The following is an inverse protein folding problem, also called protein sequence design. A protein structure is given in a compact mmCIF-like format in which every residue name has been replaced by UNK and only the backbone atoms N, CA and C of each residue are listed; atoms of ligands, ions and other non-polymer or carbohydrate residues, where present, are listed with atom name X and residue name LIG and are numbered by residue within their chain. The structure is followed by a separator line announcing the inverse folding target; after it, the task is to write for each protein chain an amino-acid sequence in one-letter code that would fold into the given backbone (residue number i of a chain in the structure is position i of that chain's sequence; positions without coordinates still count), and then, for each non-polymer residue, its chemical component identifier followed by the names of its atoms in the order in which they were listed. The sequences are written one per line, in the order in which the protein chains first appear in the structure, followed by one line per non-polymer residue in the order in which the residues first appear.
data_IF_514348651175
#
_entry.id   IF_514348651175
#
_cell.length_a   1.000
_cell.length_b   1.000
_cell.length_c   1.000
_cell.angle_alpha   90.00
_cell.angle_beta   90.00
_cell.angle_gamma   90.00
#
_symmetry.space_group_name_H-M   'P 1'
#
loop_
_entity.id
_entity.type
_entity.pdbx_description
1 polymer ?
#
# COMPACT_ATOMS: atom_id res chain seq x y z
N UNK A 1 -18.58 21.64 14.93
CA UNK A 1 -17.35 21.54 13.88
C UNK A 1 -17.85 20.44 13.50
N UNK A 2 -17.32 20.06 11.67
CA UNK A 2 -17.37 18.65 11.51
C UNK A 2 -15.88 18.19 11.65
N UNK A 3 -15.93 17.19 12.35
CA UNK A 3 -14.82 16.20 12.43
C UNK A 3 -14.13 15.49 11.29
N UNK A 4 -13.03 16.00 10.53
CA UNK A 4 -12.30 15.78 9.67
C UNK A 4 -11.71 14.30 10.01
N UNK A 5 -11.31 13.45 9.00
CA UNK A 5 -10.36 12.47 8.96
C UNK A 5 -10.01 11.40 7.56
N UNK A 6 -8.69 11.52 7.62
CA UNK A 6 -7.92 10.71 6.72
C UNK A 6 -7.70 9.23 6.65
N UNK A 7 -8.37 8.98 5.50
CA UNK A 7 -8.41 7.69 4.95
C UNK A 7 -7.68 6.81 3.89
N UNK A 8 -6.69 5.59 4.88
CA UNK A 8 -6.25 4.85 3.57
C UNK A 8 -6.73 3.79 3.40
N UNK A 9 -6.11 3.30 1.87
CA UNK A 9 -6.08 1.55 2.32
C UNK A 9 -5.34 0.79 3.18
N UNK A 10 -5.97 -0.06 3.81
CA UNK A 10 -4.57 -1.05 4.26
C UNK A 10 -4.06 -1.72 3.64
N UNK A 11 -3.78 -1.40 2.54
CA UNK A 11 -2.44 -1.85 1.52
C UNK A 11 -2.14 -0.80 0.45
N UNK A 12 -2.22 -0.15 1.11
CA UNK A 12 -1.97 1.44 0.30
C UNK A 12 -0.66 0.82 -0.97
N UNK A 13 0.25 0.54 -0.84
CA UNK A 13 1.30 -0.06 -1.95
C UNK A 13 1.08 -1.94 -1.75
N UNK A 14 1.73 -1.94 -2.78
CA UNK A 14 1.56 -3.65 -2.93
C UNK A 14 2.70 -4.26 -3.67
N UNK A 15 3.62 -5.02 -3.82
CA UNK A 15 4.62 -5.98 -4.92
C UNK A 15 4.35 -5.67 -6.13
N UNK A 16 2.87 -5.82 -6.76
CA UNK A 16 2.70 -5.77 -7.60
C UNK A 16 1.62 -4.51 -8.57
N UNK A 17 2.14 -3.47 -7.33
CA UNK A 17 1.23 -2.31 -7.24
C UNK A 17 1.31 -1.19 -6.57
N UNK A 18 2.19 0.15 -6.82
CA UNK A 18 2.91 0.75 -6.71
C UNK A 18 2.58 2.16 -6.88
N UNK A 19 1.03 2.99 -6.26
CA UNK A 19 0.69 4.25 -6.90
C UNK A 19 1.85 5.36 -7.51
N UNK A 20 1.96 5.81 -8.66
CA UNK A 20 3.09 6.95 -9.19
C UNK A 20 2.35 8.31 -8.20
N UNK A 21 1.65 8.84 -7.70
CA UNK A 21 1.68 10.00 -6.82
C UNK A 21 0.95 9.58 -6.00
N UNK A 22 1.02 10.50 -4.67
CA UNK A 22 0.20 10.31 -3.10
C UNK A 22 -1.08 11.36 -3.29
N UNK A 23 -0.93 12.24 -3.92
CA UNK A 23 -1.88 13.11 -4.73
C UNK A 23 -2.09 13.61 -6.03
N UNK A 24 -3.37 12.81 -6.50
CA UNK A 24 -3.38 11.72 -8.50
C UNK A 24 -5.57 12.13 -8.31
N UNK A 25 -5.69 11.64 -9.59
CA UNK A 25 -7.06 11.84 -9.69
C UNK A 25 -7.60 10.70 -8.80
N UNK A 26 -6.59 9.77 -8.56
CA UNK A 26 -7.65 8.89 -7.56
C UNK A 26 -6.37 8.93 -6.09
N UNK A 27 -6.65 10.15 -4.65
CA UNK A 27 -5.39 10.16 -4.01
C UNK A 27 -5.07 8.94 -3.21
N UNK A 28 -4.01 8.24 -2.35
CA UNK A 28 -3.75 7.37 -1.19
C UNK A 28 -4.64 8.08 -0.22
N UNK A 29 -4.31 8.44 -0.03
CA UNK A 29 -4.85 9.78 1.20
C UNK A 29 -5.94 10.24 0.81
N UNK A 30 -7.44 9.80 1.68
CA UNK A 30 -8.83 10.90 1.17
C UNK A 30 -9.29 11.25 2.30
N UNK A 31 -9.39 12.72 2.09
CA UNK A 31 -9.57 13.27 3.13
C UNK A 31 -11.57 13.20 3.58
N UNK A 32 -11.72 12.58 4.76
CA UNK A 32 -13.54 12.95 4.73
C UNK A 32 -14.37 13.68 5.83
N UNK A 33 -15.47 14.01 5.94
CA UNK A 33 -16.22 14.63 7.01
C UNK A 33 -17.01 13.38 7.82
N UNK A 34 -16.16 13.07 8.99
CA UNK A 34 -17.59 12.09 9.73
C UNK A 34 -18.68 12.22 10.00
N UNK A 35 -19.27 11.73 9.57
CA UNK A 35 -21.00 11.52 10.02
C UNK A 35 -21.23 10.70 11.22
N UNK A 36 -20.61 9.56 11.52
CA UNK A 36 -20.91 8.76 12.94
C UNK A 36 -19.62 7.50 12.47
N UNK A 37 -18.93 7.37 13.46
CA UNK A 37 -18.17 6.06 14.19
C UNK A 37 -19.21 4.86 14.47
N UNK A 38 -19.26 3.99 13.36
CA UNK A 38 -19.61 2.50 14.13
C UNK A 38 -18.72 1.24 14.41
N UNK A 39 -19.43 0.04 15.45
CA UNK A 39 -18.55 -0.94 15.47
C UNK A 39 -17.61 -1.75 14.68
N UNK A 40 -18.69 -1.46 13.12
CA UNK A 40 -17.59 -2.06 12.44
C UNK A 40 -16.71 -0.84 11.49
N UNK A 41 -16.44 0.42 11.96
CA UNK A 41 -15.75 1.29 10.62
C UNK A 41 -16.96 2.89 10.49
N UNK A 42 -16.78 3.41 9.82
CA UNK A 42 -16.92 4.87 9.80
C UNK A 42 -18.13 5.18 8.48
N UNK A 43 -18.88 5.99 8.68
CA UNK A 43 -20.18 6.35 7.74
C UNK A 43 -19.41 8.02 7.61
N UNK A 44 -18.92 7.97 6.22
CA UNK A 44 -18.54 9.40 5.86
C UNK A 44 -19.10 10.00 4.61
N UNK A 45 -18.90 11.64 4.98
CA UNK A 45 -19.61 12.07 3.59
C UNK A 45 -18.62 11.78 2.57
N UNK A 46 -19.56 11.55 1.75
CA UNK A 46 -18.74 11.65 0.19
C UNK A 46 -19.49 13.13 -1.11
N UNK A 47 -19.13 13.28 -2.10
CA UNK A 47 -19.71 13.96 -3.03
C UNK A 47 -20.73 13.91 -3.56
N UNK A 48 -20.94 12.61 -3.97
CA UNK A 48 -21.57 12.28 -4.58
C UNK A 48 -23.30 11.58 -3.92
N UNK A 49 -22.83 11.38 -2.26
CA UNK A 49 -24.13 10.94 -1.63
C UNK A 49 -23.86 11.89 0.24
N UNK A 50 -24.22 13.00 -0.18
CA UNK A 50 -24.08 13.65 0.94
C UNK A 50 -24.76 13.59 2.21
N UNK A 51 -25.90 13.19 2.05
CA UNK A 51 -27.21 12.86 2.58
C UNK A 51 -26.80 11.95 3.35
N UNK A 52 -26.64 10.76 2.55
CA UNK A 52 -26.43 9.03 3.58
C UNK A 52 -25.35 8.83 3.42
N UNK A 53 -23.84 10.08 3.15
CA UNK A 53 -22.47 9.15 3.02
C UNK A 53 -22.46 8.08 2.71
N UNK A 54 -21.08 7.09 3.04
CA UNK A 54 -20.65 5.67 2.56
C UNK A 54 -20.53 4.91 3.58
N UNK A 55 -20.52 3.58 4.06
CA UNK A 55 -19.61 3.12 4.88
C UNK A 55 -18.20 2.32 4.28
N UNK A 56 -17.34 3.31 5.49
CA UNK A 56 -16.03 2.94 5.33
C UNK A 56 -15.80 1.80 6.70
N UNK A 57 -15.23 0.40 6.08
CA UNK A 57 -14.77 -0.86 7.13
C UNK A 57 -13.13 -0.71 7.66
N UNK A 58 -13.27 -1.21 9.08
CA UNK A 58 -11.80 -1.40 9.29
C UNK A 58 -11.07 -2.05 9.27
N UNK A 59 -11.83 -3.10 8.33
CA UNK A 59 -11.23 -4.12 7.56
C UNK A 59 -10.55 -4.06 6.76
N UNK A 60 -10.58 -3.35 5.63
CA UNK A 60 -10.28 -2.77 4.60
C UNK A 60 -9.35 -1.05 4.84
N UNK A 61 -9.77 -0.16 5.47
CA UNK A 61 -9.26 0.97 5.40
C UNK A 61 -8.89 1.19 6.88
N UNK A 62 -7.41 2.02 6.77
CA UNK A 62 -7.12 2.45 8.36
C UNK A 62 -7.54 4.22 8.02
N UNK A 63 -7.42 4.49 9.00
CA UNK A 63 -8.00 5.83 9.84
C UNK A 63 -7.28 6.44 11.03
N UNK A 64 -7.12 8.09 10.31
CA UNK A 64 -5.83 8.74 10.72
C UNK A 64 -7.07 10.15 11.15
N UNK A 65 -6.40 10.63 12.30
CA UNK A 65 -6.59 11.92 12.94
C UNK A 65 -5.98 13.45 11.78
N UNK A 66 -4.68 13.24 11.63
CA UNK A 66 -3.70 13.94 10.43
C UNK A 66 -3.76 13.72 9.62
N UNK A 67 -3.13 14.28 8.94
CA UNK A 67 -2.76 13.70 7.37
C UNK A 67 -0.71 13.29 7.48
N UNK A 68 -0.11 14.12 8.53
CA UNK A 68 0.82 13.22 8.69
C UNK A 68 0.86 12.06 9.17
N UNK A 69 0.08 11.20 10.54
CA UNK A 69 -0.15 10.04 10.51
C UNK A 69 0.11 9.19 9.24
N UNK A 70 -1.39 9.52 8.07
CA UNK A 70 -1.59 8.82 6.91
C UNK A 70 -0.22 8.88 6.12
N UNK A 71 0.61 9.85 6.04
CA UNK A 71 1.89 9.91 5.35
C UNK A 71 2.61 8.77 6.00
N UNK A 72 2.74 8.81 7.28
CA UNK A 72 4.03 7.98 7.93
C UNK A 72 3.78 6.64 8.04
N UNK A 73 2.00 6.17 7.80
CA UNK A 73 1.87 4.88 7.56
C UNK A 73 2.26 4.34 6.03
N UNK A 74 1.80 5.22 5.22
CA UNK A 74 2.04 5.20 4.01
C UNK A 74 3.36 4.88 3.89
N UNK A 75 4.60 5.70 4.19
CA UNK A 75 6.30 5.09 4.41
C UNK A 75 6.62 4.30 4.96
N UNK A 76 5.84 3.95 5.62
CA UNK A 76 6.26 2.11 6.48
C UNK A 76 5.99 1.59 5.46
N UNK A 77 4.56 1.24 4.92
CA UNK A 77 4.03 -0.06 3.83
C UNK A 77 5.01 0.07 3.03
N UNK A 78 5.84 1.16 2.25
CA UNK A 78 6.56 1.54 1.41
C UNK A 78 8.03 1.09 1.41
N UNK A 79 8.30 1.90 2.46
CA UNK A 79 9.51 0.93 3.27
C UNK A 79 9.72 -0.67 3.24
N UNK A 80 8.66 -1.30 3.80
CA UNK A 80 8.24 -2.87 4.23
C UNK A 80 7.94 -3.34 2.67
N UNK A 81 7.56 -2.93 1.73
CA UNK A 81 7.30 -3.89 0.42
C UNK A 81 8.52 -3.28 -0.40
N UNK A 82 9.42 -2.34 -0.08
CA UNK A 82 10.62 -2.32 -0.76
C UNK A 82 11.75 -3.32 -0.49
N UNK A 83 11.78 -3.44 0.78
CA UNK A 83 12.62 -4.64 1.80
C UNK A 83 11.93 -5.49 1.73
N UNK A 84 10.94 -6.12 1.14
CA UNK A 84 10.05 -7.40 0.48
C UNK A 84 10.52 -7.77 -1.41
N UNK A 85 11.33 -6.89 -1.56
CA UNK A 85 11.27 -6.98 -3.08
C UNK A 85 12.91 -7.19 -3.55
N UNK A 86 13.49 -6.48 -2.69
CA UNK A 86 15.21 -6.63 -2.58
C UNK A 86 15.08 -8.56 -2.20
N UNK A 87 14.65 -8.52 -0.91
CA UNK A 87 14.71 -9.68 -0.67
C UNK A 87 14.27 -11.21 -2.01
N UNK A 88 13.50 -10.52 -2.67
CA UNK A 88 13.27 -11.44 -3.52
C UNK A 88 13.78 -11.58 -4.72
N UNK A 89 14.39 -9.94 -5.25
CA UNK A 89 15.78 -9.80 -6.28
C UNK A 89 16.98 -10.89 -5.76
N UNK A 90 17.45 -10.89 -4.04
CA UNK A 90 18.16 -11.23 -3.76
C UNK A 90 18.20 -13.25 -3.85
N UNK A 91 17.27 -13.72 -3.88
CA UNK A 91 16.89 -15.19 -4.00
C UNK A 91 16.73 -15.17 -5.55
N UNK A 92 16.12 -14.50 -6.61
CA UNK A 92 16.31 -14.49 -7.84
C UNK A 92 17.79 -14.64 -8.74
N UNK A 93 18.43 -13.70 -7.71
CA UNK A 93 20.19 -13.51 -8.39
C UNK A 93 20.57 -14.41 -7.94
N UNK A 94 20.72 -15.29 -6.67
CA UNK A 94 21.07 -16.74 -6.06
C UNK A 94 21.01 -17.84 -7.06
N UNK A 95 19.89 -17.94 -7.10
CA UNK A 95 19.23 -19.15 -8.60
C UNK A 95 19.56 -19.11 -9.48
N UNK A 96 20.19 -17.30 -10.19
CA UNK A 96 20.74 -17.54 -11.62
C UNK A 96 22.17 -17.83 -11.32
N UNK A 97 22.66 -17.64 -10.18
CA UNK A 97 24.32 -17.96 -9.97
C UNK A 97 23.80 -19.27 -9.79
N UNK A 98 23.28 -20.26 -9.16
CA UNK A 98 23.30 -21.70 -9.05
C UNK A 98 23.33 -22.56 -10.21
N UNK A 99 22.32 -21.59 -11.10
CA UNK A 99 21.79 -22.33 -12.49
C UNK A 99 22.88 -22.10 -13.61
N UNK A 100 24.15 -21.21 -13.52
CA UNK A 100 25.11 -20.30 -14.42
C UNK A 100 26.18 -21.80 -13.76
N UNK A 101 26.45 -22.11 -12.25
CA UNK A 101 27.29 -22.67 -11.81
C UNK A 101 26.99 -24.28 -12.65
N UNK A 102 26.13 -25.26 -12.66
CA UNK A 102 25.58 -25.72 -12.96
C UNK A 102 25.77 -26.38 -14.55
N UNK A 103 25.11 -25.14 -15.26
CA UNK A 103 26.00 -25.17 -16.54
C UNK A 103 26.96 -25.19 -16.71
N UNK A 104 28.09 -24.58 -16.64
CA UNK A 104 29.44 -24.81 -16.54
C UNK A 104 30.03 -25.78 -16.03
N UNK A 105 29.39 -27.09 -15.26
CA UNK A 105 29.87 -28.11 -14.41
C UNK A 105 29.38 -28.61 -15.67
N UNK A 106 28.19 -28.76 -16.75
CA UNK A 106 27.83 -29.54 -17.55
C UNK A 106 28.82 -29.27 -18.91
N UNK A 107 29.40 -28.26 -19.53
CA UNK A 107 30.12 -28.04 -20.29
C UNK A 107 31.80 -28.12 -19.86
N UNK A 108 32.12 -29.87 -19.83
CA UNK A 108 33.72 -29.65 -19.88
C UNK A 108 34.29 -29.49 -20.81
N UNK A 109 35.20 -28.58 -21.07
CA UNK A 109 35.88 -27.62 -22.30
C UNK A 109 35.30 -26.34 -22.64
N UNK A 110 35.40 -25.28 -22.25
CA UNK A 110 35.53 -23.79 -22.67
C UNK A 110 36.84 -23.96 -23.15
N UNK A 111 37.75 -23.97 -24.50
CA UNK A 111 39.02 -23.62 -24.82
C UNK A 111 39.74 -22.59 -24.11
#
# INVERSE_FOLDING_TARGET
MSNVIYVVSKKPVSTNYIPPALKGALPLISQYEVMKRTAKGYRLKVSYAGDKGSMYLDEHYSFFETYAEALEYIATEANHIAGMLEEMKRQATRLMCEAQDELRSLTPGGV
#
